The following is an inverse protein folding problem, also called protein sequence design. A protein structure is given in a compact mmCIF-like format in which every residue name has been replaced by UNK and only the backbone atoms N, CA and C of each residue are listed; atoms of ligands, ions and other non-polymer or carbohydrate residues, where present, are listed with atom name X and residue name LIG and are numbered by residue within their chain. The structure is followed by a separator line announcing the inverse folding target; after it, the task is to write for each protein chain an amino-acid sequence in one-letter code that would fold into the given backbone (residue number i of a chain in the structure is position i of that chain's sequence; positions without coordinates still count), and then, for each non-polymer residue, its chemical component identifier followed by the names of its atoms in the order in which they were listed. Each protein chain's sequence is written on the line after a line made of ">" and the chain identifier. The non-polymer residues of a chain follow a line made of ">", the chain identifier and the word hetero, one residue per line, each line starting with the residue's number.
data_IF_713830796731
#
_entry.id   IF_713830796731
#
_cell.length_a   1.000
_cell.length_b   1.000
_cell.length_c   1.000
_cell.angle_alpha   90.00
_cell.angle_beta   90.00
_cell.angle_gamma   90.00
#
_symmetry.space_group_name_H-M   'P 1'
#
loop_
_entity.id
_entity.type
_entity.pdbx_description
1 polymer ?
#
# COMPACT_ATOMS: atom_id res chain seq x y z
N UNK A 1 33.64 51.08 0.79
CA UNK A 1 33.11 50.10 0.31
C UNK A 1 31.82 49.04 1.16
N UNK A 2 30.92 49.32 0.91
CA UNK A 2 29.61 48.63 0.85
C UNK A 2 28.36 49.18 -0.23
N UNK A 3 28.21 50.24 -1.20
CA UNK A 3 27.15 50.83 -1.81
C UNK A 3 27.09 49.77 -3.10
N UNK A 4 27.90 48.99 -3.70
CA UNK A 4 28.02 48.28 -4.67
C UNK A 4 27.55 46.78 -4.65
N UNK A 5 27.27 46.56 -3.32
CA UNK A 5 26.56 45.02 -3.04
C UNK A 5 25.20 44.86 -2.46
N UNK A 6 24.88 46.67 -2.42
CA UNK A 6 23.26 46.66 -2.05
C UNK A 6 22.66 47.10 -3.25
N UNK A 7 23.35 47.57 -4.42
CA UNK A 7 22.30 47.92 -5.57
C UNK A 7 22.77 46.62 -6.31
N UNK A 8 23.72 45.95 -6.89
CA UNK A 8 23.60 44.15 -6.99
C UNK A 8 22.35 43.25 -6.79
N UNK A 9 22.29 43.71 -5.23
CA UNK A 9 21.21 42.88 -4.64
C UNK A 9 19.84 43.05 -5.12
N UNK A 10 19.67 44.47 -5.39
CA UNK A 10 18.06 45.28 -5.40
C UNK A 10 17.80 45.08 -6.93
N UNK A 11 18.79 45.06 -7.63
CA UNK A 11 18.80 44.76 -9.15
C UNK A 11 18.11 43.27 -9.44
N UNK A 12 19.05 42.38 -8.27
CA UNK A 12 18.85 40.89 -8.75
C UNK A 12 17.28 40.27 -8.14
N UNK A 13 16.55 41.12 -7.06
CA UNK A 13 15.34 41.04 -6.30
C UNK A 13 14.09 41.88 -7.63
N UNK A 14 14.27 43.07 -8.32
CA UNK A 14 13.92 43.48 -9.03
C UNK A 14 13.80 42.37 -10.49
N UNK A 15 14.60 41.92 -10.82
CA UNK A 15 14.67 40.74 -11.89
C UNK A 15 14.28 39.74 -11.55
N UNK A 16 13.96 39.48 -10.57
CA UNK A 16 13.00 37.93 -9.72
C UNK A 16 11.80 38.79 -9.54
N UNK A 17 11.24 39.69 -9.45
CA UNK A 17 10.04 40.30 -9.24
C UNK A 17 9.52 40.21 -10.46
N UNK A 18 10.11 40.84 -11.43
CA UNK A 18 9.94 41.02 -12.66
C UNK A 18 9.21 39.82 -13.90
N UNK A 19 10.58 38.54 -13.74
CA UNK A 19 10.17 37.47 -14.05
C UNK A 19 9.38 36.42 -13.38
N UNK A 20 8.62 36.30 -11.93
CA UNK A 20 7.82 36.33 -11.16
C UNK A 20 6.18 36.72 -11.69
N UNK A 21 6.26 38.32 -12.30
CA UNK A 21 5.18 39.13 -13.21
C UNK A 21 4.91 38.33 -14.50
N UNK A 22 5.95 38.50 -14.86
CA UNK A 22 5.65 37.84 -16.59
C UNK A 22 5.00 36.61 -17.03
N UNK A 23 5.93 35.88 -15.53
CA UNK A 23 5.23 34.32 -15.77
C UNK A 23 3.76 34.14 -14.59
N UNK A 24 3.35 35.01 -14.58
CA UNK A 24 1.78 35.44 -14.16
C UNK A 24 1.05 36.09 -15.31
N UNK A 25 1.79 36.78 -16.27
CA UNK A 25 1.21 37.18 -17.29
C UNK A 25 1.22 36.11 -18.76
N UNK A 26 1.85 34.89 -18.22
CA UNK A 26 1.78 34.44 -19.31
C UNK A 26 0.92 32.77 -18.99
N UNK A 27 0.06 32.87 -17.97
CA UNK A 27 -0.60 32.06 -17.07
C UNK A 27 -1.69 32.11 -17.87
N UNK A 28 -2.46 31.34 -18.57
CA UNK A 28 -3.92 31.20 -19.24
C UNK A 28 -4.97 30.10 -18.20
N UNK A 29 -6.03 30.89 -17.57
CA UNK A 29 -6.89 30.24 -16.62
C UNK A 29 -7.81 29.69 -17.47
N UNK A 30 -8.07 28.53 -17.24
CA UNK A 30 -9.71 27.93 -17.81
C UNK A 30 -11.14 28.45 -16.86
N UNK A 31 -11.52 29.16 -17.17
CA UNK A 31 -13.12 29.36 -16.24
C UNK A 31 -14.27 29.71 -16.73
N UNK A 32 -15.42 29.31 -16.14
CA UNK A 32 -16.62 28.91 -16.64
C UNK A 32 -17.30 30.36 -15.81
N UNK A 33 -18.11 30.40 -16.73
CA UNK A 33 -19.29 31.36 -15.91
C UNK A 33 -20.83 31.05 -16.98
N UNK A 34 -21.70 30.54 -16.04
CA UNK A 34 -23.13 30.82 -16.47
C UNK A 34 -23.77 31.54 -17.68
N UNK A 35 -23.00 32.30 -17.35
CA UNK A 35 -23.73 33.95 -18.78
C UNK A 35 -23.15 33.42 -19.81
N UNK A 36 -21.68 32.93 -19.55
CA UNK A 36 -20.45 33.70 -21.09
C UNK A 36 -19.94 32.21 -21.23
N UNK A 37 -19.88 30.85 -20.82
CA UNK A 37 -19.61 29.95 -21.18
C UNK A 37 -18.14 29.96 -20.47
N UNK A 38 -17.21 28.85 -21.08
CA UNK A 38 -15.54 28.83 -20.82
C UNK A 38 -15.30 29.76 -21.68
N UNK A 39 -14.13 30.01 -20.90
CA UNK A 39 -13.33 31.47 -21.27
C UNK A 39 -11.90 30.64 -20.78
N UNK A 40 -11.06 31.66 -21.73
CA UNK A 40 -9.66 31.92 -21.18
C UNK A 40 -9.18 32.49 -20.61
N UNK A 41 -8.74 33.06 -19.27
CA UNK A 41 -8.69 34.49 -18.65
C UNK A 41 -7.32 34.06 -18.50
N UNK A 42 -5.75 35.50 -19.10
CA UNK A 42 -5.01 35.85 -18.98
C UNK A 42 -3.85 34.55 -20.21
N UNK A 43 -2.89 35.09 -19.62
CA UNK A 43 -2.27 34.78 -20.91
C UNK A 43 -2.06 35.53 -22.30
N UNK A 44 -0.66 35.46 -22.94
CA UNK A 44 -0.36 36.62 -24.20
C UNK A 44 -0.92 36.02 -25.44
N UNK A 45 -1.34 34.63 -25.62
CA UNK A 45 -2.04 34.09 -26.35
C UNK A 45 -3.70 33.47 -26.57
N UNK A 46 -4.39 34.33 -24.90
CA UNK A 46 -5.43 34.17 -25.52
C UNK A 46 -6.53 34.58 -26.36
N UNK A 47 -5.96 35.75 -27.18
CA UNK A 47 -6.29 36.57 -28.27
C UNK A 47 -5.55 35.25 -29.52
N UNK A 48 -4.70 34.65 -29.57
CA UNK A 48 -4.49 34.09 -30.54
C UNK A 48 -5.29 32.88 -30.80
N UNK A 49 -6.05 32.24 -30.32
CA UNK A 49 -6.35 30.88 -30.82
C UNK A 49 -6.65 30.51 -32.17
N UNK A 50 -5.98 29.94 -32.30
CA UNK A 50 -6.03 29.41 -33.81
C UNK A 50 -7.48 28.55 -34.27
N UNK A 51 -8.38 27.88 -35.36
CA UNK A 51 -9.36 27.22 -35.43
C UNK A 51 -9.48 26.24 -34.46
N UNK A 52 -8.63 25.28 -34.27
CA UNK A 52 -9.03 24.12 -33.49
C UNK A 52 -9.03 24.13 -31.77
N UNK A 53 -8.86 25.81 -31.73
CA UNK A 53 -8.49 26.37 -30.10
C UNK A 53 -10.56 26.34 -29.84
N UNK A 54 -10.70 27.42 -30.96
CA UNK A 54 -12.23 28.19 -31.55
C UNK A 54 -12.96 26.68 -31.39
N UNK A 55 -12.68 25.61 -31.90
CA UNK A 55 -13.39 24.46 -32.15
C UNK A 55 -13.49 23.53 -30.47
N UNK A 56 -12.45 23.86 -30.24
CA UNK A 56 -12.55 23.06 -28.87
C UNK A 56 -13.33 23.95 -27.78
N UNK A 57 -13.33 25.08 -27.55
CA UNK A 57 -13.74 25.59 -26.64
C UNK A 57 -15.60 25.76 -27.00
N UNK A 58 -15.84 25.72 -28.95
CA UNK A 58 -17.43 25.68 -28.97
C UNK A 58 -17.89 23.96 -28.72
N UNK A 59 -17.30 23.10 -28.95
CA UNK A 59 -17.23 21.59 -28.16
C UNK A 59 -17.20 21.48 -26.60
N UNK A 60 -16.71 21.93 -26.07
CA UNK A 60 -16.47 22.52 -24.59
C UNK A 60 -18.14 23.39 -24.00
N UNK A 61 -18.47 24.11 -24.11
CA UNK A 61 -19.63 24.81 -24.13
C UNK A 61 -21.06 24.32 -24.47
N UNK A 62 -20.57 23.57 -25.91
CA UNK A 62 -21.90 22.73 -25.93
C UNK A 62 -21.81 21.61 -24.84
N UNK A 63 -20.77 20.79 -24.39
CA UNK A 63 -21.05 20.13 -23.38
C UNK A 63 -21.31 20.41 -22.02
N UNK A 64 -21.11 21.27 -21.74
CA UNK A 64 -21.74 21.70 -20.71
C UNK A 64 -22.56 22.12 -20.10
N UNK A 65 -23.01 22.87 -21.67
CA UNK A 65 -25.08 22.91 -21.83
C UNK A 65 -25.59 21.96 -21.49
N UNK A 66 -25.38 20.63 -22.48
CA UNK A 66 -25.58 19.16 -21.78
C UNK A 66 -25.86 18.50 -20.23
N UNK A 67 -24.69 19.38 -20.06
CA UNK A 67 -24.18 18.30 -18.48
C UNK A 67 -25.44 19.28 -17.36
N UNK A 68 -25.48 20.81 -17.58
CA UNK A 68 -26.47 21.72 -16.77
C UNK A 68 -28.02 21.13 -17.26
N UNK A 69 -28.65 20.94 -18.35
CA UNK A 69 -29.91 20.27 -19.02
C UNK A 69 -30.00 18.92 -18.52
N UNK A 70 -28.83 18.72 -17.29
CA UNK A 70 -29.28 16.95 -17.15
C UNK A 70 -28.85 15.80 -18.11
N UNK A 71 -28.66 16.07 -19.22
CA UNK A 71 -28.55 15.71 -20.70
C UNK A 71 -26.91 14.54 -20.41
N UNK A 72 -26.78 13.98 -19.21
CA UNK A 72 -25.21 13.30 -18.81
C UNK A 72 -24.84 12.25 -19.74
N UNK A 73 -25.34 11.68 -20.58
CA UNK A 73 -24.61 10.86 -21.07
C UNK A 73 -24.38 11.45 -22.90
N UNK A 74 -25.09 12.45 -23.13
CA UNK A 74 -24.69 13.58 -24.70
C UNK A 74 -23.73 14.47 -23.68
N UNK A 75 -23.41 15.14 -22.69
CA UNK A 75 -22.65 15.43 -21.91
C UNK A 75 -21.25 15.24 -22.16
N UNK A 76 -21.22 13.85 -21.32
CA UNK A 76 -20.11 12.89 -21.71
C UNK A 76 -19.56 12.73 -22.82
N UNK A 77 -20.34 12.38 -24.04
CA UNK A 77 -19.77 12.08 -25.44
C UNK A 77 -19.18 13.26 -26.19
N UNK A 78 -19.54 14.55 -25.57
CA UNK A 78 -19.20 15.79 -25.87
C UNK A 78 -17.97 16.31 -25.15
N UNK A 79 -17.93 16.04 -24.01
CA UNK A 79 -16.24 16.10 -23.79
C UNK A 79 -15.33 14.81 -23.86
N UNK A 80 -16.01 13.98 -23.94
CA UNK A 80 -15.07 12.72 -24.72
C UNK A 80 -14.47 12.97 -26.53
N UNK A 81 -15.25 13.85 -26.90
CA UNK A 81 -14.98 14.41 -27.76
C UNK A 81 -13.41 15.89 -28.01
N UNK A 82 -14.02 16.39 -26.97
CA UNK A 82 -12.85 17.26 -26.50
C UNK A 82 -11.74 16.92 -26.54
N UNK A 83 -11.44 15.38 -25.51
CA UNK A 83 -10.35 15.11 -25.22
C UNK A 83 -9.69 14.22 -25.65
N UNK A 84 -10.21 13.96 -27.06
CA UNK A 84 -9.87 12.36 -28.24
C UNK A 84 -9.27 13.80 -29.69
N UNK A 85 -9.91 14.79 -29.85
CA UNK A 85 -9.63 15.45 -31.01
C UNK A 85 -8.44 16.60 -30.27
N UNK A 86 -8.76 17.20 -29.35
CA UNK A 86 -7.62 18.13 -28.71
C UNK A 86 -7.04 18.65 -27.96
N UNK A 87 -6.09 16.33 -27.64
CA UNK A 87 -5.28 16.41 -26.58
C UNK A 87 -4.71 17.22 -25.79
N UNK A 88 -3.49 17.98 -26.47
CA UNK A 88 -3.46 18.63 -26.41
C UNK A 88 -4.04 20.12 -26.10
N UNK A 89 -4.97 20.65 -25.86
CA UNK A 89 -5.93 21.54 -25.59
C UNK A 89 -5.90 21.73 -24.01
N UNK A 90 -5.51 22.90 -23.38
CA UNK A 90 -5.86 23.27 -22.06
C UNK A 90 -8.04 22.58 -21.90
N UNK A 91 -8.72 22.38 -22.42
CA UNK A 91 -9.98 22.28 -22.30
C UNK A 91 -9.93 20.39 -22.04
N UNK A 92 -8.70 20.03 -22.99
CA UNK A 92 -8.74 18.17 -22.55
C UNK A 92 -9.16 17.81 -21.05
N UNK A 93 -8.15 18.31 -20.26
CA UNK A 93 -7.80 18.09 -19.13
C UNK A 93 -9.03 18.25 -18.19
N UNK A 94 -9.98 19.39 -18.38
CA UNK A 94 -11.29 19.68 -17.66
C UNK A 94 -12.50 18.77 -18.26
N UNK A 95 -12.76 18.70 -19.39
CA UNK A 95 -13.53 17.94 -20.14
C UNK A 95 -12.99 16.08 -19.81
N UNK A 96 -11.98 15.96 -19.60
CA UNK A 96 -12.00 14.44 -18.36
C UNK A 96 -12.71 14.33 -17.32
N UNK A 97 -11.71 15.37 -16.57
CA UNK A 97 -12.07 15.60 -15.45
C UNK A 97 -13.50 15.51 -15.17
N UNK A 98 -14.74 16.63 -16.20
CA UNK A 98 -15.68 16.42 -16.10
C UNK A 98 -16.74 15.24 -16.40
N UNK A 99 -15.90 14.56 -17.48
CA UNK A 99 -16.19 12.93 -17.91
C UNK A 99 -16.48 11.71 -16.87
N UNK A 100 -15.71 12.18 -15.79
CA UNK A 100 -15.07 11.20 -14.68
C UNK A 100 -15.97 11.58 -14.10
N UNK A 101 -16.63 12.98 -13.43
CA UNK A 101 -17.42 12.95 -12.64
C UNK A 101 -18.94 12.83 -12.88
N UNK A 102 -19.19 13.07 -14.30
CA UNK A 102 -20.82 12.16 -14.79
C UNK A 102 -21.13 10.64 -14.36
N UNK A 103 -19.50 9.82 -15.12
CA UNK A 103 -19.56 8.48 -15.24
C UNK A 103 -19.79 8.55 -13.06
N UNK A 104 -18.92 8.89 -12.62
CA UNK A 104 -19.33 8.60 -10.61
C UNK A 104 -20.70 8.97 -10.08
N UNK A 105 -21.51 9.94 -11.02
CA UNK A 105 -22.97 10.54 -10.64
C UNK A 105 -24.19 9.29 -11.14
N UNK A 106 -23.57 8.44 -12.25
CA UNK A 106 -24.21 7.82 -13.01
C UNK A 106 -23.79 5.87 -12.16
N UNK A 107 -23.07 5.88 -11.24
CA UNK A 107 -22.18 5.03 -10.82
C UNK A 107 -21.43 3.71 -11.57
N UNK A 108 -20.93 4.73 -13.02
CA UNK A 108 -19.88 4.20 -13.78
C UNK A 108 -18.63 4.29 -13.31
N UNK A 109 -18.56 3.11 -11.87
CA UNK A 109 -17.26 3.32 -11.39
C UNK A 109 -16.07 3.47 -12.02
N UNK A 110 -16.21 1.94 -12.85
CA UNK A 110 -15.01 1.68 -14.08
C UNK A 110 -14.55 3.25 -15.13
N UNK A 111 -15.53 3.40 -15.48
CA UNK A 111 -15.38 4.53 -16.47
C UNK A 111 -15.13 5.95 -15.85
N UNK A 112 -15.31 6.11 -14.49
CA UNK A 112 -15.11 7.12 -13.75
C UNK A 112 -13.86 7.15 -13.69
N UNK A 113 -13.03 5.84 -12.57
CA UNK A 113 -11.96 5.57 -13.04
C UNK A 113 -10.74 5.84 -14.15
N UNK A 114 -11.49 5.16 -15.26
CA UNK A 114 -10.62 5.43 -16.38
C UNK A 114 -10.53 7.03 -17.06
N UNK A 115 -11.54 7.86 -16.94
CA UNK A 115 -11.40 9.00 -17.17
C UNK A 115 -10.68 9.71 -16.39
N UNK A 116 -10.55 9.57 -14.82
CA UNK A 116 -9.88 10.22 -13.79
C UNK A 116 -8.02 9.74 -14.19
N UNK A 117 -7.92 8.54 -14.46
CA UNK A 117 -6.30 8.11 -14.65
C UNK A 117 -5.96 8.91 -15.92
N UNK A 118 -6.67 9.08 -16.93
CA UNK A 118 -6.30 9.42 -17.47
C UNK A 118 -5.97 11.03 -17.37
N UNK A 119 -6.33 12.08 -16.67
CA UNK A 119 -6.18 12.83 -16.71
C UNK A 119 -5.13 13.06 -15.46
N UNK A 120 -5.17 12.23 -14.78
CA UNK A 120 -3.31 11.98 -14.12
C UNK A 120 -2.35 12.09 -14.72
N UNK A 121 -2.48 10.65 -15.20
CA UNK A 121 -1.33 10.18 -16.45
C UNK A 121 -1.00 11.28 -17.72
N UNK A 122 -2.11 12.02 -17.91
CA UNK A 122 -1.53 12.71 -19.22
C UNK A 122 -1.55 14.12 -19.23
N UNK A 123 -2.29 14.49 -18.11
CA UNK A 123 -2.39 15.86 -17.42
C UNK A 123 -1.35 15.99 -15.56
N UNK A 124 -0.61 15.74 -16.02
CA UNK A 124 -0.09 15.78 -14.40
C UNK A 124 -0.03 17.46 -13.86
N UNK A 125 0.07 18.46 -14.75
CA UNK A 125 0.00 19.64 -14.07
C UNK A 125 -1.03 20.42 -14.12
N UNK A 126 -2.27 19.47 -14.07
CA UNK A 126 -3.77 20.32 -14.11
C UNK A 126 -4.12 20.79 -12.35
N UNK A 127 -4.49 21.71 -12.42
CA UNK A 127 -4.87 22.23 -11.26
C UNK A 127 -6.46 21.23 -10.31
N UNK A 128 -6.43 19.95 -10.96
CA UNK A 128 -7.58 19.03 -10.42
C UNK A 128 -6.65 17.76 -9.98
N UNK A 129 -4.99 17.69 -10.19
CA UNK A 129 -4.49 16.91 -9.97
C UNK A 129 -5.03 16.14 -8.89
N UNK A 130 -4.70 16.55 -7.53
CA UNK A 130 -5.00 15.96 -6.13
C UNK A 130 -6.24 15.99 -5.64
N UNK A 131 -7.36 16.70 -6.47
CA UNK A 131 -8.84 16.33 -6.32
C UNK A 131 -8.85 14.74 -7.16
N UNK A 132 -8.51 15.09 -8.44
CA UNK A 132 -8.55 13.36 -9.01
C UNK A 132 -8.05 11.93 -8.27
N UNK A 133 -7.20 12.07 -7.89
CA UNK A 133 -6.25 11.00 -6.84
C UNK A 133 -7.13 11.03 -5.76
N UNK A 134 -7.65 11.74 -5.12
CA UNK A 134 -9.01 11.51 -3.92
C UNK A 134 -10.29 11.16 -4.32
N UNK A 135 -10.51 11.10 -5.78
CA UNK A 135 -11.68 10.55 -6.25
C UNK A 135 -11.20 8.98 -6.64
N UNK A 136 -10.47 9.04 -7.30
CA UNK A 136 -9.96 7.77 -7.07
C UNK A 136 -9.87 6.10 -6.36
N UNK A 137 -9.62 7.52 -5.28
CA UNK A 137 -9.43 6.29 -4.07
C UNK A 137 -10.78 6.26 -3.36
N UNK A 138 -11.56 7.13 -3.73
CA UNK A 138 -12.87 6.97 -2.82
C UNK A 138 -13.78 6.03 -3.95
N UNK A 139 -13.39 5.98 -5.09
CA UNK A 139 -13.75 4.91 -5.95
C UNK A 139 -13.21 3.65 -5.83
N UNK A 140 -11.74 3.50 -5.88
CA UNK A 140 -11.52 1.76 -5.41
C UNK A 140 -12.08 1.85 -3.78
N UNK A 141 -12.07 2.40 -3.05
CA UNK A 141 -12.31 2.18 -1.57
C UNK A 141 -14.25 1.79 -1.95
N UNK A 142 -14.78 2.74 -2.36
CA UNK A 142 -16.01 1.98 -2.33
C UNK A 142 -16.13 0.98 -3.32
N UNK A 143 -15.46 0.30 -4.34
CA UNK A 143 -15.40 -1.10 -5.24
C UNK A 143 -15.56 -2.47 -3.86
N UNK A 144 -14.15 -1.78 -2.88
CA UNK A 144 -13.52 -3.06 -2.41
C UNK A 144 -14.89 -3.16 -1.02
N UNK A 145 -15.12 -2.17 -0.97
CA UNK A 145 -16.24 -2.23 -0.07
C UNK A 145 -18.01 -2.92 -0.16
N UNK A 146 -17.13 -2.98 -1.74
CA UNK A 146 -18.97 -4.20 -2.32
C UNK A 146 -19.71 -3.07 -3.22
N UNK A 147 -19.63 -2.02 -3.75
CA UNK A 147 -20.07 -1.30 -4.53
C UNK A 147 -20.41 -1.56 -5.95
N UNK A 148 -21.23 -1.89 -6.64
CA UNK A 148 -21.61 -2.22 -7.90
C UNK A 148 -21.95 -1.34 -8.71
N UNK A 149 -20.91 -1.58 -10.24
CA UNK A 149 -20.58 -0.17 -11.22
C UNK A 149 -21.88 -0.62 -12.13
N UNK A 150 -22.52 0.06 -12.57
CA UNK A 150 -24.10 0.30 -13.42
C UNK A 150 -23.65 -0.02 -15.25
N UNK A 151 -23.85 -0.68 -15.44
CA UNK A 151 -24.23 -0.53 -16.86
C UNK A 151 -25.30 0.11 -17.41
N UNK A 152 -24.76 0.70 -18.30
CA UNK A 152 -25.81 1.80 -19.26
C UNK A 152 -26.53 2.71 -18.06
N UNK A 153 -25.87 2.92 -16.87
CA UNK A 153 -26.37 4.05 -15.46
C UNK A 153 -27.66 3.29 -14.67
N UNK A 154 -28.24 2.28 -15.35
CA UNK A 154 -29.53 1.89 -14.58
C UNK A 154 -29.40 0.27 -14.06
N UNK A 155 -28.54 -0.48 -14.73
CA UNK A 155 -28.38 -1.68 -14.66
C UNK A 155 -27.35 -1.94 -13.57
N UNK A 156 -27.91 -2.81 -12.18
CA UNK A 156 -26.76 -2.98 -11.08
C UNK A 156 -26.00 -4.52 -12.09
N UNK A 157 -24.37 -4.47 -12.21
CA UNK A 157 -23.39 -5.24 -12.31
C UNK A 157 -23.20 -5.74 -11.03
N UNK A 158 -21.87 -7.14 -11.34
CA UNK A 158 -21.52 -7.43 -9.92
C UNK A 158 -20.47 -7.21 -9.07
N UNK A 159 -20.62 -6.85 -8.22
CA UNK A 159 -19.10 -6.72 -7.25
C UNK A 159 -17.96 -7.16 -7.58
N UNK A 160 -16.77 -6.26 -8.09
CA UNK A 160 -15.42 -6.42 -8.48
C UNK A 160 -14.75 -5.82 -7.20
N UNK A 161 -14.50 -6.58 -6.16
CA UNK A 161 -13.44 -6.32 -5.44
C UNK A 161 -11.85 -6.68 -5.67
N UNK A 162 -11.83 -7.60 -6.56
CA UNK A 162 -10.10 -7.09 -7.65
C UNK A 162 -10.04 -6.49 -8.07
N UNK A 163 -10.75 -5.66 -8.90
CA UNK A 163 -10.59 -4.82 -9.80
C UNK A 163 -10.13 -3.80 -8.47
N UNK A 164 -10.86 -3.15 -7.49
CA UNK A 164 -10.22 -1.75 -6.38
C UNK A 164 -9.20 -2.57 -5.93
N UNK A 165 -8.22 -3.63 -5.94
CA UNK A 165 -6.94 -4.00 -5.69
C UNK A 165 -6.16 -3.54 -6.87
N UNK A 166 -6.20 -3.54 -7.66
CA UNK A 166 -5.76 -2.81 -9.08
C UNK A 166 -5.66 -1.73 -9.24
N UNK A 167 -6.82 -0.81 -8.63
CA UNK A 167 -6.82 0.81 -8.52
C UNK A 167 -6.60 1.27 -7.60
N UNK A 168 -6.02 0.67 -6.64
CA UNK A 168 -5.13 0.95 -5.19
C UNK A 168 -3.64 0.69 -5.79
N UNK A 169 -3.34 -0.15 -6.61
CA UNK A 169 -2.03 -0.23 -7.35
C UNK A 169 -1.77 1.02 -8.09
N UNK A 170 -2.72 1.24 -9.27
CA UNK A 170 -2.19 2.49 -9.56
C UNK A 170 -2.33 3.76 -8.74
N UNK A 171 -2.94 4.32 -8.14
CA UNK A 171 -2.63 5.03 -7.54
C UNK A 171 -1.30 5.34 -6.54
N UNK A 172 -1.29 4.18 -6.31
CA UNK A 172 0.71 4.18 -5.70
C UNK A 172 1.61 4.60 -6.86
N UNK A 173 1.10 4.03 -8.12
CA UNK A 173 2.03 4.73 -8.98
C UNK A 173 2.32 5.78 -9.62
N UNK A 174 1.14 6.26 -9.26
CA UNK A 174 0.36 8.04 -10.64
C UNK A 174 0.66 8.61 -9.29
N UNK A 175 0.73 8.62 -8.15
CA UNK A 175 0.46 9.93 -6.80
C UNK A 175 1.66 9.16 -6.13
N UNK A 176 2.77 8.67 -5.91
CA UNK A 176 3.73 8.31 -4.94
C UNK A 176 3.69 8.61 -3.45
N UNK A 177 4.04 10.38 -3.94
CA UNK A 177 3.82 11.40 -2.86
C UNK A 177 2.69 11.88 -1.90
N UNK A 178 1.33 11.51 -2.80
CA UNK A 178 -0.40 11.71 -2.33
C UNK A 178 -0.56 11.18 -0.66
N UNK A 179 -0.93 11.79 -0.24
CA UNK A 179 -1.73 11.03 1.19
C UNK A 179 -2.64 9.79 1.07
N UNK A 180 -3.14 9.93 -0.20
CA UNK A 180 -3.64 8.98 -0.52
C UNK A 180 -2.73 7.41 -1.04
N UNK A 181 -1.65 7.81 -1.29
CA UNK A 181 -0.56 6.36 -1.44
C UNK A 181 -0.46 5.28 -0.15
N UNK A 182 -0.33 5.87 0.61
CA UNK A 182 0.16 4.73 2.08
C UNK A 182 -1.58 4.54 2.39
N UNK A 183 -2.50 4.90 2.21
CA UNK A 183 -3.96 4.68 2.53
C UNK A 183 -4.09 3.95 1.50
N UNK A 184 -3.55 3.82 -0.02
CA UNK A 184 -4.10 2.68 -0.81
C UNK A 184 -3.08 1.82 -0.54
N UNK A 185 -2.46 1.40 -0.52
CA UNK A 185 -1.10 0.34 0.00
C UNK A 185 -2.56 -0.22 0.97
N UNK A 186 -2.87 0.34 2.11
CA UNK A 186 -3.11 -0.60 3.55
C UNK A 186 -4.50 -1.02 3.09
N UNK A 187 -5.30 -0.21 2.31
CA UNK A 187 -6.59 -0.88 1.70
C UNK A 187 -6.09 -1.85 0.43
N UNK A 188 -4.72 -1.74 -0.45
CA UNK A 188 -4.63 -3.43 -1.17
C UNK A 188 -4.16 -4.38 -0.57
N UNK A 189 -3.85 -4.01 1.00
CA UNK A 189 -3.68 -5.08 1.78
C UNK A 189 -4.88 -5.81 2.14
N UNK A 190 -5.89 -4.97 2.85
CA UNK A 190 -6.58 -5.50 3.13
C UNK A 190 -7.83 -6.29 2.38
N UNK A 191 -7.46 -5.75 1.00
CA UNK A 191 -7.92 -6.81 -0.52
C UNK A 191 -8.13 -7.95 -0.91
N UNK A 192 -6.32 -8.02 -0.13
CA UNK A 192 -5.86 -9.23 -0.77
C UNK A 192 -6.29 -9.96 0.08
N UNK A 193 -5.81 -9.97 2.08
CA UNK A 193 -6.34 -10.59 2.71
C UNK A 193 -7.96 -11.10 2.86
N UNK A 194 -8.86 -10.46 2.61
CA UNK A 194 -10.29 -10.93 1.97
C UNK A 194 -10.63 -11.57 0.93
N UNK A 195 -9.60 -11.68 -0.14
CA UNK A 195 -8.93 -12.46 -1.35
C UNK A 195 -8.44 -14.24 -0.55
N UNK A 196 -7.64 -14.18 0.53
CA UNK A 196 -7.23 -14.97 0.90
C UNK A 196 -5.72 -15.31 0.06
N UNK A 197 -5.13 -14.36 -0.47
CA UNK A 197 -4.39 -13.20 -0.98
C UNK A 197 -3.03 -13.23 -0.11
N UNK A 198 -2.41 -14.04 0.66
CA UNK A 198 -1.50 -13.74 1.65
C UNK A 198 -0.57 -13.02 1.48
N UNK A 199 0.35 -13.46 0.33
CA UNK A 199 1.52 -13.28 -0.17
C UNK A 199 1.49 -11.64 -0.62
N UNK A 200 0.58 -11.54 -1.25
CA UNK A 200 -0.21 -10.02 -1.71
C UNK A 200 -0.18 -9.09 -0.68
N UNK A 201 -0.97 -9.40 -0.30
CA UNK A 201 -1.13 -8.72 1.14
C UNK A 201 0.39 -8.01 2.12
N UNK A 202 1.26 -9.36 2.16
CA UNK A 202 2.42 -9.39 2.68
C UNK A 202 3.48 -8.08 2.26
N UNK A 203 3.49 -7.86 0.52
CA UNK A 203 3.68 -7.33 -0.40
C UNK A 203 3.52 -5.43 -0.11
N UNK A 204 2.27 -5.22 0.03
CA UNK A 204 1.19 -4.18 -0.01
C UNK A 204 2.20 -3.38 1.44
N UNK A 205 2.04 -4.59 2.55
CA UNK A 205 2.62 -4.01 4.06
C UNK A 205 3.76 -3.20 4.00
N UNK A 206 4.63 -4.74 3.20
CA UNK A 206 5.97 -4.08 3.63
C UNK A 206 6.25 -2.96 2.53
N UNK A 207 5.84 -2.85 1.31
CA UNK A 207 5.97 -1.56 0.95
C UNK A 207 5.57 -0.08 2.04
N UNK A 208 3.83 -0.81 2.17
CA UNK A 208 3.81 0.16 3.49
C UNK A 208 4.92 0.85 4.18
N UNK A 209 5.08 0.29 5.00
CA UNK A 209 6.09 0.45 6.05
C UNK A 209 7.96 1.02 5.52
N UNK A 210 7.98 0.07 4.41
CA UNK A 210 9.68 0.83 4.00
C UNK A 210 9.25 2.22 2.59
N UNK A 211 8.29 2.65 2.31
CA UNK A 211 8.01 3.72 1.22
C UNK A 211 7.70 4.67 2.05
N UNK A 212 6.34 4.49 3.32
CA UNK A 212 6.21 5.51 3.96
C UNK A 212 6.37 5.27 5.64
N UNK A 213 7.64 5.03 5.77
CA UNK A 213 7.49 4.89 7.39
C UNK A 213 7.12 6.02 8.58
N UNK A 214 7.10 7.17 7.82
CA UNK A 214 6.17 8.64 8.69
C UNK A 214 4.70 8.54 8.83
N UNK A 215 4.54 7.54 7.61
CA UNK A 215 3.03 8.24 8.11
C UNK A 215 2.13 7.39 9.05
N UNK A 216 1.17 8.33 9.27
CA UNK A 216 0.34 8.03 10.67
C UNK A 216 0.24 6.23 10.86
N UNK A 217 -0.28 5.79 9.37
CA UNK A 217 -0.84 4.70 9.04
C UNK A 217 0.43 3.29 9.24
N UNK A 218 1.62 3.99 9.61
CA UNK A 218 2.75 2.85 9.76
C UNK A 218 2.39 1.95 11.22
N UNK A 219 2.25 2.49 12.38
CA UNK A 219 1.89 1.17 13.42
C UNK A 219 0.84 0.36 13.27
N UNK A 220 -0.49 0.69 12.53
CA UNK A 220 -1.32 -0.37 12.19
C UNK A 220 -0.32 -0.72 10.98
N UNK A 221 0.40 -0.59 10.24
CA UNK A 221 0.98 -1.89 9.06
C UNK A 221 1.70 -2.62 9.78
N UNK A 222 3.01 -1.87 10.31
CA UNK A 222 3.90 -3.20 10.91
C UNK A 222 2.75 -3.99 12.22
N UNK A 223 1.86 -3.84 12.70
CA UNK A 223 1.10 -4.63 13.33
C UNK A 223 0.27 -5.94 12.60
N UNK A 224 -0.14 -5.39 11.37
CA UNK A 224 -1.26 -6.02 10.44
C UNK A 224 -0.10 -7.06 9.75
N UNK A 225 0.92 -6.70 9.23
CA UNK A 225 2.09 -7.27 8.43
C UNK A 225 2.93 -8.43 9.65
N UNK A 226 2.66 -8.32 10.73
CA UNK A 226 3.24 -9.24 11.88
C UNK A 226 1.95 -10.79 12.10
N UNK A 227 0.55 -9.97 12.38
CA UNK A 227 -0.73 -10.30 12.03
C UNK A 227 -0.62 -11.61 10.87
N UNK A 228 -0.24 -10.79 9.81
CA UNK A 228 -0.35 -11.73 8.27
C UNK A 228 0.78 -12.71 8.05
N UNK A 229 1.96 -12.60 8.89
CA UNK A 229 2.93 -13.38 8.99
C UNK A 229 2.09 -14.67 9.80
N UNK A 230 1.50 -14.37 10.95
CA UNK A 230 1.02 -15.67 12.05
C UNK A 230 -0.12 -16.26 11.54
N UNK A 231 -0.73 -15.81 10.54
CA UNK A 231 -1.62 -16.56 9.73
C UNK A 231 -1.10 -17.82 9.20
N UNK A 232 -0.08 -17.47 8.76
CA UNK A 232 0.86 -18.96 7.73
C UNK A 232 1.39 -19.58 8.56
N UNK A 233 1.35 -19.55 9.70
CA UNK A 233 1.80 -20.49 10.82
C UNK A 233 0.88 -21.80 11.36
N UNK A 234 1.13 -22.48 10.76
CA UNK A 234 0.50 -24.32 10.53
C UNK A 234 0.77 -24.60 12.14
N UNK A 235 1.69 -24.35 13.31
CA UNK A 235 2.34 -25.04 13.98
C UNK A 235 3.38 -25.37 14.26
N UNK A 236 3.44 -25.96 15.43
CA UNK A 236 5.36 -26.26 15.95
C UNK A 236 6.00 -27.34 14.93
N UNK A 237 4.98 -27.89 14.42
CA UNK A 237 5.91 -29.50 13.38
C UNK A 237 6.16 -29.06 12.42
N UNK A 238 5.27 -27.73 11.53
CA UNK A 238 6.10 -27.09 10.42
C UNK A 238 7.23 -26.31 9.77
N UNK A 239 7.14 -26.15 8.97
CA UNK A 239 8.44 -25.06 8.89
C UNK A 239 8.10 -23.64 9.35
N UNK A 240 9.20 -22.91 10.11
CA UNK A 240 9.08 -21.95 10.95
C UNK A 240 9.32 -20.73 10.43
N UNK A 241 9.36 -20.26 9.25
CA UNK A 241 10.14 -19.47 8.54
C UNK A 241 8.77 -18.29 9.33
N UNK A 242 7.50 -18.50 8.77
CA UNK A 242 6.88 -17.52 9.24
C UNK A 242 6.32 -16.88 10.27
N UNK A 243 6.45 -17.53 10.92
CA UNK A 243 6.58 -17.39 12.79
C UNK A 243 7.79 -16.54 13.07
N UNK A 244 9.08 -17.19 12.94
CA UNK A 244 10.42 -16.05 12.98
C UNK A 244 9.97 -14.59 12.19
N UNK A 245 9.12 -14.68 10.90
CA UNK A 245 8.87 -13.33 10.55
C UNK A 245 7.75 -12.40 11.24
N UNK A 246 6.86 -13.31 12.39
CA UNK A 246 5.46 -12.75 13.08
C UNK A 246 6.39 -11.88 13.98
N UNK A 247 7.32 -12.99 14.61
CA UNK A 247 8.40 -12.76 16.12
C UNK A 247 9.11 -11.09 15.67
N UNK A 248 9.72 -11.03 14.75
CA UNK A 248 10.67 -9.86 14.27
C UNK A 248 8.99 -8.73 14.33
N UNK A 249 8.30 -8.42 13.16
CA UNK A 249 7.17 -7.48 13.61
C UNK A 249 6.43 -7.24 14.62
N UNK A 250 6.15 -7.93 15.65
CA UNK A 250 5.65 -7.95 16.59
C UNK A 250 7.11 -7.03 17.52
N UNK A 251 8.11 -7.35 18.03
CA UNK A 251 9.18 -7.50 18.40
C UNK A 251 9.40 -5.21 17.81
N UNK A 252 9.28 -5.71 16.49
CA UNK A 252 9.55 -4.26 15.87
C UNK A 252 8.48 -3.25 16.26
N UNK A 253 7.43 -3.74 16.29
CA UNK A 253 6.35 -2.95 16.69
C UNK A 253 5.96 -2.50 18.06
N UNK A 254 6.26 -3.55 18.91
CA UNK A 254 7.11 -3.03 20.28
C UNK A 254 7.79 -1.94 20.70
N UNK A 255 8.77 -2.16 19.93
CA UNK A 255 10.00 -1.26 19.87
C UNK A 255 10.07 0.26 19.12
N UNK A 256 9.45 0.07 18.28
CA UNK A 256 9.13 1.51 17.86
C UNK A 256 7.58 2.37 17.65
N UNK A 257 6.88 1.38 18.67
CA UNK A 257 4.90 2.17 18.81
C UNK A 257 5.13 1.67 20.22
N UNK A 258 5.61 2.15 21.47
CA UNK A 258 5.91 1.50 22.72
C UNK A 258 4.32 2.14 23.37
N UNK A 259 3.16 3.62 22.84
CA UNK A 259 2.25 4.18 23.50
C UNK A 259 1.56 3.71 22.69
N UNK A 260 1.31 2.89 21.35
CA UNK A 260 0.31 2.61 20.87
C UNK A 260 -0.98 1.72 21.68
N UNK A 261 -2.27 1.72 21.00
CA UNK A 261 -3.41 1.27 21.90
C UNK A 261 -3.34 -0.45 21.71
N UNK A 262 -2.70 -0.50 20.71
CA UNK A 262 -2.60 -2.28 20.19
C UNK A 262 -1.13 -2.95 21.34
N UNK A 263 -0.51 -2.03 21.89
CA UNK A 263 0.41 -2.85 22.48
C UNK A 263 0.04 -4.31 23.22
N UNK A 264 -0.99 -4.10 24.06
CA UNK A 264 -1.03 -5.60 24.63
C UNK A 264 -1.39 -6.77 23.01
N UNK A 265 -2.20 -6.52 21.81
CA UNK A 265 -2.35 -6.90 21.11
C UNK A 265 -1.19 -7.76 20.48
N UNK A 266 -0.25 -6.67 20.17
CA UNK A 266 1.35 -7.16 19.64
C UNK A 266 1.95 -8.21 20.47
N UNK A 267 1.81 -7.74 21.65
CA UNK A 267 2.26 -8.40 23.08
C UNK A 267 1.75 -9.83 23.04
N UNK A 268 0.83 -9.86 23.01
CA UNK A 268 -0.34 -10.81 22.69
C UNK A 268 0.36 -12.12 21.48
N UNK A 269 0.68 -11.65 20.67
CA UNK A 269 1.06 -12.47 19.26
C UNK A 269 2.19 -12.84 19.43
N UNK A 270 2.94 -11.68 19.91
CA UNK A 270 4.60 -12.09 19.91
C UNK A 270 4.67 -13.16 20.92
N UNK A 271 3.76 -13.22 22.42
CA UNK A 271 3.63 -14.67 23.22
C UNK A 271 3.54 -15.38 22.28
N UNK A 272 2.02 -15.77 21.67
CA UNK A 272 1.90 -17.03 20.71
C UNK A 272 2.93 -17.30 20.16
N UNK A 273 3.54 -16.38 19.27
CA UNK A 273 4.53 -16.97 17.99
C UNK A 273 6.04 -17.50 18.90
N UNK A 274 6.20 -16.74 19.92
CA UNK A 274 7.83 -17.38 20.15
C UNK A 274 7.13 -18.59 20.91
N UNK A 275 6.14 -18.95 21.72
CA UNK A 275 5.71 -20.31 22.28
C UNK A 275 5.95 -21.48 21.19
N UNK A 276 5.33 -21.15 19.92
CA UNK A 276 5.29 -21.99 18.66
C UNK A 276 6.62 -22.55 17.83
N UNK A 277 7.18 -21.71 18.39
CA UNK A 277 8.68 -21.34 17.66
C UNK A 277 9.69 -22.38 18.75
N UNK A 278 9.63 -21.87 20.05
CA UNK A 278 10.14 -22.71 21.58
C UNK A 278 9.81 -24.35 21.09
N UNK A 279 8.10 -24.80 21.16
CA UNK A 279 7.83 -25.93 21.00
C UNK A 279 8.35 -26.52 19.27
N UNK A 280 8.64 -25.56 19.00
CA UNK A 280 8.73 -26.59 17.15
C UNK A 280 10.83 -27.14 17.41
N UNK A 281 11.70 -26.44 18.66
CA UNK A 281 12.68 -26.79 18.78
C UNK A 281 12.68 -27.74 19.68
N UNK A 282 11.63 -27.73 20.66
CA UNK A 282 11.88 -29.09 21.55
C UNK A 282 11.33 -30.32 20.87
N UNK A 283 10.47 -30.28 19.81
CA UNK A 283 9.89 -31.51 18.76
C UNK A 283 11.14 -32.16 18.61
N UNK A 284 11.96 -30.96 17.45
CA UNK A 284 13.59 -31.40 17.03
C UNK A 284 14.37 -32.28 17.83
N UNK A 285 14.45 -31.12 19.02
CA UNK A 285 15.21 -32.49 19.93
C UNK A 285 14.82 -33.40 20.18
N UNK A 286 13.42 -33.67 20.30
CA UNK A 286 12.86 -35.23 20.84
C UNK A 286 13.25 -35.75 20.14
N UNK A 287 13.48 -35.56 18.37
CA UNK A 287 13.28 -36.26 17.60
C UNK A 287 14.95 -36.99 17.27
N UNK A 288 15.62 -36.02 17.47
CA UNK A 288 17.47 -36.38 18.01
C UNK A 288 17.92 -37.09 19.20
N UNK A 289 17.23 -36.47 20.16
CA UNK A 289 17.08 -37.35 21.54
C UNK A 289 16.70 -39.11 21.79
N UNK A 290 15.53 -38.96 21.22
CA UNK A 290 14.85 -40.56 21.50
C UNK A 290 14.59 -40.97 20.14
N UNK A 291 15.05 -40.61 18.81
CA UNK A 291 15.07 -41.81 17.61
C UNK A 291 16.34 -41.63 17.13
N UNK A 292 17.38 -40.68 17.08
CA UNK A 292 18.57 -40.78 16.66
C UNK A 292 19.81 -41.13 18.06
N UNK A 293 19.76 -41.36 18.91
CA UNK A 293 20.76 -41.84 20.17
C UNK A 293 21.27 -40.28 20.09
N UNK A 294 21.09 -39.00 19.49
CA UNK A 294 22.41 -37.95 18.62
C UNK A 294 21.92 -37.18 19.97
N UNK A 295 22.70 -36.96 21.06
CA UNK A 295 22.46 -36.15 22.14
C UNK A 295 23.27 -35.10 21.91
N UNK A 296 24.26 -34.74 20.95
CA UNK A 296 24.99 -33.49 20.74
C UNK A 296 23.65 -32.50 19.64
N UNK A 297 23.09 -32.79 19.27
CA UNK A 297 22.15 -32.16 18.27
C UNK A 297 21.11 -32.04 19.85
N UNK A 298 20.47 -33.09 20.12
CA UNK A 298 19.04 -33.02 21.13
C UNK A 298 20.01 -31.41 21.68
N UNK A 299 20.77 -31.24 22.24
CA UNK A 299 21.22 -30.00 23.23
C UNK A 299 20.80 -29.27 22.46
N UNK A 300 20.87 -28.96 21.43
CA UNK A 300 21.05 -27.41 20.51
C UNK A 300 19.70 -27.49 20.69
N UNK A 301 18.86 -28.40 19.90
CA UNK A 301 18.05 -27.98 20.28
C UNK A 301 17.26 -27.49 21.66
N UNK A 302 17.10 -28.06 22.00
CA UNK A 302 16.79 -27.78 23.80
C UNK A 302 17.20 -26.66 24.41
N UNK A 303 18.43 -25.75 23.92
CA UNK A 303 18.78 -25.04 24.01
C UNK A 303 18.38 -23.41 23.46
N UNK A 304 18.19 -24.22 22.26
CA UNK A 304 17.00 -23.00 21.08
C UNK A 304 15.82 -22.63 21.66
N UNK A 305 15.20 -23.91 22.04
CA UNK A 305 14.05 -23.60 23.00
C UNK A 305 13.91 -22.71 24.36
N UNK A 306 15.30 -22.61 25.38
CA UNK A 306 15.28 -22.18 26.02
C UNK A 306 15.53 -20.33 25.82
N UNK A 307 16.39 -20.69 24.69
CA UNK A 307 17.28 -19.12 24.29
C UNK A 307 15.76 -18.16 23.30
N UNK A 308 14.85 -18.82 22.72
CA UNK A 308 14.35 -18.35 22.19
C UNK A 308 13.01 -17.53 23.03
N UNK A 309 12.71 -18.33 23.84
CA UNK A 309 11.53 -17.80 25.27
C UNK A 309 11.76 -18.43 26.48
N UNK A 310 12.84 -17.66 27.09
CA UNK A 310 13.90 -17.95 28.28
C UNK A 310 12.72 -18.63 29.61
N UNK A 311 11.74 -17.18 30.08
CA UNK A 311 10.57 -16.89 30.93
C UNK A 311 9.33 -17.86 31.15
N UNK A 312 9.34 -19.18 29.87
CA UNK A 312 8.12 -19.70 29.67
C UNK A 312 8.30 -21.33 30.16
N UNK A 313 6.85 -21.47 30.26
CA UNK A 313 6.30 -22.96 30.50
C UNK A 313 7.23 -23.93 29.71
N UNK A 314 7.48 -23.61 28.04
CA UNK A 314 7.88 -24.17 27.16
C UNK A 314 9.89 -24.59 27.74
N UNK A 315 10.16 -23.01 27.86
CA UNK A 315 11.70 -22.74 28.24
C UNK A 315 12.01 -24.20 29.43
N UNK A 316 10.85 -23.96 30.43
CA UNK A 316 11.42 -24.79 31.94
C UNK A 316 11.19 -26.65 31.38
N UNK A 317 10.46 -26.87 30.13
CA UNK A 317 10.21 -28.09 29.67
C UNK A 317 11.49 -28.66 29.23
N UNK A 318 12.17 -27.84 28.61
CA UNK A 318 13.57 -28.07 27.73
C UNK A 318 14.59 -28.04 28.50
N UNK A 319 14.45 -27.26 29.89
CA UNK A 319 15.38 -27.23 30.68
C UNK A 319 15.19 -28.69 31.33
N UNK A 320 14.14 -29.08 31.88
CA UNK A 320 13.84 -30.77 32.40
C UNK A 320 14.83 -31.58 30.72
N UNK A 321 14.16 -31.99 29.55
CA UNK A 321 14.80 -32.24 28.38
C UNK A 321 16.01 -32.69 28.82
N UNK A 322 16.63 -31.25 28.42
CA UNK A 322 18.14 -30.88 28.51
C UNK A 322 19.25 -31.50 29.69
N UNK A 323 18.23 -31.45 30.99
CA UNK A 323 19.19 -32.68 32.01
C UNK A 323 19.06 -33.80 31.67
N UNK A 324 17.37 -34.22 31.17
CA UNK A 324 17.52 -36.07 30.90
C UNK A 324 18.77 -35.95 30.00
N UNK A 325 19.00 -35.49 28.83
CA UNK A 325 19.96 -35.43 27.59
C UNK A 325 21.48 -35.91 28.07
N UNK A 326 21.87 -35.20 29.39
CA UNK A 326 23.03 -34.84 30.03
C UNK A 326 23.47 -35.89 31.21
N UNK A 327 22.06 -36.27 31.77
CA UNK A 327 22.66 -37.46 32.28
C UNK A 327 22.42 -38.49 31.30
N UNK A 328 21.80 -38.82 30.74
CA UNK A 328 21.98 -39.98 29.20
C UNK A 328 23.14 -39.85 28.52
N UNK A 329 24.21 -38.56 28.18
CA UNK A 329 25.30 -38.56 27.50
C UNK A 329 26.26 -39.22 28.55
N UNK A 330 26.52 -38.65 29.58
CA UNK A 330 27.58 -39.02 30.57
C UNK A 330 27.26 -40.53 30.85
N UNK A 331 26.02 -41.38 30.48
CA UNK A 331 26.22 -42.97 30.96
C UNK A 331 26.48 -43.80 29.56
N UNK A 332 27.31 -43.48 28.32
CA UNK A 332 27.70 -44.25 27.42
C UNK A 332 29.08 -44.05 26.56
N UNK A 333 30.00 -45.28 26.52
CA UNK A 333 29.57 -46.54 27.46
C UNK A 333 31.46 -47.33 27.41
N UNK A 334 31.65 -47.23 28.67
CA UNK A 334 33.22 -48.23 29.27
C UNK A 334 32.89 -49.39 29.34
N UNK A 335 31.72 -49.57 29.73
CA UNK A 335 31.02 -51.45 29.81
C UNK A 335 30.28 -52.00 29.65
N UNK A 336 30.59 -52.93 28.55
CA UNK A 336 30.35 -54.28 28.39
C UNK A 336 30.80 -54.91 29.50
N UNK A 337 30.54 -55.75 29.71
CA UNK A 337 31.13 -56.53 30.81
C UNK A 337 31.54 -58.15 29.26
N UNK A 338 33.15 -58.17 29.08
CA UNK A 338 33.58 -58.94 28.92
C UNK A 338 32.98 -60.31 27.92
N UNK A 339 32.34 -61.13 27.49
CA UNK A 339 31.50 -62.13 27.36
C UNK A 339 33.02 -63.23 27.55
N UNK A 340 33.20 -63.72 28.52
CA UNK A 340 34.18 -64.73 27.86
C UNK A 340 33.55 -65.79 26.78
N UNK A 341 34.39 -65.79 25.93
CA UNK A 341 33.84 -66.34 24.79
C UNK A 341 34.86 -67.72 25.49
N UNK A 342 33.82 -69.12 25.67
CA UNK A 342 34.43 -70.47 26.15
C UNK A 342 34.48 -71.26 24.89
N UNK A 343 35.96 -70.92 24.63
CA UNK A 343 36.19 -71.65 23.77
C UNK A 343 36.41 -73.53 24.16
N UNK A 344 35.46 -73.83 23.58
CA UNK A 344 35.70 -75.65 23.60
C UNK A 344 36.23 -76.23 22.51
N UNK A 345 37.32 -77.15 23.14
CA UNK A 345 38.05 -77.77 22.18
C UNK A 345 37.42 -78.72 21.84
#
# INVERSE_FOLDING_TARGET
>A
MPTTFARAFGALCLLFSLSCLLATAARADLVWNPNTGWRIEGGVLSEITGSDAHNALNLMNRARELEEDGSRGAAIRRYKKVAKRYPASIYASEALYRSGKLYLARRQYFRSFEAFMEVTTRYPNTKHFNDVIGEEYRIASALLDGARNRWWGWFPGFTNRSRAIDYFEIIVQTAPYSDYAPLALMNKARGHLRARETEEAIDALDRMINQYPQSLLAPDAYLKLAQTHALLVEGPNYDQGSTKEAITYYEDFLILFPNDPNVPTAAKGLDEMKQVLAESKIRIGDFYFYKRDNYTAARVFYNEAITSYPDSPVAQRARTKLAEVEAKASVKPGEAPRKKRFFFF
#
